data_IF_747820864032
#
_entry.id   IF_747820864032
#
_cell.length_a   1.000
_cell.length_b   1.000
_cell.length_c   1.000
_cell.angle_alpha   90.00
_cell.angle_beta   90.00
_cell.angle_gamma   90.00
#
_symmetry.space_group_name_H-M   'P 1'
#
loop_
_entity.id
_entity.type
_entity.pdbx_description
1 polymer ?
#
# COMPACT_ATOMS: atom_id res chain seq x y z
N UNK A 1 -5.66 5.71 -4.92
CA UNK A 1 -5.86 6.82 -5.54
C UNK A 1 -4.94 8.46 -5.09
N UNK A 2 -4.24 8.56 -6.11
CA UNK A 2 -3.21 9.98 -6.02
C UNK A 2 -3.84 11.00 -6.61
N UNK A 3 -4.53 11.94 -6.05
CA UNK A 3 -5.12 13.33 -6.28
C UNK A 3 -3.96 14.15 -7.05
N UNK A 4 -4.22 14.60 -8.03
CA UNK A 4 -3.43 15.69 -9.09
C UNK A 4 -2.89 16.89 -8.27
N UNK A 5 -2.09 17.55 -8.62
CA UNK A 5 -1.35 18.84 -8.18
C UNK A 5 -0.38 18.35 -6.74
N UNK A 6 -0.32 16.98 -6.04
CA UNK A 6 -0.14 17.38 -4.98
C UNK A 6 1.78 17.11 -4.79
N UNK A 7 2.52 17.77 -3.88
CA UNK A 7 4.10 17.45 -3.92
C UNK A 7 4.55 16.37 -3.23
N UNK A 8 3.52 16.05 -2.23
CA UNK A 8 3.72 14.41 -1.20
C UNK A 8 2.32 14.08 -1.37
N UNK A 9 1.90 12.65 -1.81
CA UNK A 9 1.03 11.87 -0.76
C UNK A 9 1.14 10.49 -0.63
N UNK A 10 1.06 10.42 -0.01
CA UNK A 10 1.22 8.88 0.89
C UNK A 10 0.27 8.16 0.68
N UNK A 11 0.49 6.91 -0.10
CA UNK A 11 -0.21 5.74 -0.36
C UNK A 11 0.19 4.78 0.25
N UNK A 12 -0.09 3.40 0.89
CA UNK A 12 -0.34 2.44 1.74
C UNK A 12 -0.92 1.25 0.95
N UNK A 13 -0.04 0.14 0.78
CA UNK A 13 -0.45 -1.30 0.81
C UNK A 13 -0.32 -2.08 2.00
N UNK A 14 -0.68 -3.08 2.25
CA UNK A 14 -1.44 -3.45 4.06
C UNK A 14 -1.15 -5.20 3.51
N UNK A 15 -0.50 -5.97 4.00
CA UNK A 15 -0.29 -7.37 4.25
C UNK A 15 -1.05 -7.37 5.80
N UNK A 16 -1.99 -8.29 5.54
CA UNK A 16 -2.36 -8.53 6.76
C UNK A 16 -1.96 -9.89 7.42
N UNK A 17 -1.90 -9.54 9.16
CA UNK A 17 -1.22 -10.50 9.73
C UNK A 17 -1.58 -11.86 9.37
N UNK A 18 -2.80 -12.43 9.07
CA UNK A 18 -3.65 -13.58 9.05
C UNK A 18 -2.40 -14.04 7.71
N UNK A 19 -2.54 -13.70 6.85
CA UNK A 19 -1.58 -13.66 5.58
C UNK A 19 -0.25 -14.38 6.12
N UNK A 20 0.48 -13.55 6.75
CA UNK A 20 1.90 -14.27 7.04
C UNK A 20 1.67 -15.60 7.70
N UNK A 21 0.33 -15.00 9.04
CA UNK A 21 -0.11 -16.17 10.30
C UNK A 21 -0.39 -17.66 9.70
N UNK A 22 -1.06 -17.64 8.08
CA UNK A 22 -1.23 -18.94 7.02
C UNK A 22 0.08 -19.36 6.11
N UNK A 23 0.41 -18.51 5.77
CA UNK A 23 1.59 -19.05 4.88
C UNK A 23 3.25 -19.28 5.57
N UNK A 24 3.03 -18.93 6.98
CA UNK A 24 5.22 -18.61 7.39
C UNK A 24 4.82 -20.22 8.62
N UNK A 25 5.74 -20.82 8.27
CA UNK A 25 6.52 -22.00 9.52
C UNK A 25 6.62 -21.06 10.33
N UNK A 26 6.74 -21.94 11.72
CA UNK A 26 6.89 -21.36 13.09
C UNK A 26 8.49 -20.84 13.18
N UNK A 27 9.20 -21.20 12.56
CA UNK A 27 10.48 -20.61 12.76
C UNK A 27 10.65 -19.28 11.97
N UNK A 28 9.49 -19.01 11.10
CA UNK A 28 9.92 -17.61 9.90
C UNK A 28 10.67 -17.96 8.87
N UNK A 29 10.43 -16.99 7.94
CA UNK A 29 11.18 -16.90 6.78
C UNK A 29 12.66 -15.74 6.77
N UNK A 30 13.66 -16.06 6.46
CA UNK A 30 15.02 -15.19 6.47
C UNK A 30 14.60 -14.59 4.88
N UNK A 31 14.53 -13.07 5.08
CA UNK A 31 14.72 -12.01 3.62
C UNK A 31 16.01 -11.77 3.66
N UNK A 32 16.19 -11.86 2.29
CA UNK A 32 18.03 -12.04 2.41
C UNK A 32 18.23 -10.59 0.94
N UNK A 33 17.29 -10.02 0.34
CA UNK A 33 16.82 -9.10 -0.53
C UNK A 33 15.85 -8.53 -0.95
N UNK A 34 15.48 -7.12 -1.44
CA UNK A 34 14.43 -6.85 -1.87
C UNK A 34 14.21 -5.80 -2.80
N UNK A 35 13.17 -5.75 -3.58
CA UNK A 35 13.09 -4.55 -5.11
C UNK A 35 11.47 -3.87 -4.37
N UNK A 36 12.08 -2.81 -4.89
CA UNK A 36 10.74 -1.68 -4.67
C UNK A 36 10.18 -1.02 -6.08
N UNK A 37 9.20 -1.31 -5.66
CA UNK A 37 8.65 -0.65 -7.68
C UNK A 37 7.01 0.28 -7.61
N UNK A 38 7.52 1.08 -7.87
CA UNK A 38 6.40 2.13 -8.52
C UNK A 38 6.31 2.80 -9.62
N UNK A 39 5.49 3.48 -10.35
CA UNK A 39 5.44 4.09 -11.63
C UNK A 39 6.17 5.79 -11.54
N UNK A 40 5.92 6.78 -12.41
CA UNK A 40 6.47 7.90 -12.49
C UNK A 40 6.16 8.81 -11.29
N UNK A 41 5.48 8.83 -10.28
CA UNK A 41 4.97 9.60 -9.08
C UNK A 41 5.95 8.80 -8.15
N UNK A 42 6.76 8.31 -8.01
CA UNK A 42 7.43 6.99 -6.63
C UNK A 42 8.20 8.41 -6.65
N UNK A 43 8.64 8.45 -5.28
CA UNK A 43 9.49 9.64 -4.67
C UNK A 43 10.63 8.74 -3.38
N UNK A 44 9.46 7.89 -2.40
CA UNK A 44 9.95 7.44 -1.59
C UNK A 44 8.90 6.20 -1.01
N UNK A 45 9.74 5.14 -1.02
CA UNK A 45 9.21 4.11 -0.97
C UNK A 45 9.58 3.22 0.73
N UNK A 46 8.70 2.86 1.74
CA UNK A 46 9.25 1.78 2.75
C UNK A 46 7.92 1.07 3.00
N UNK A 47 9.01 -0.04 3.74
CA UNK A 47 8.72 -1.30 4.27
C UNK A 47 8.42 -1.47 5.70
N UNK A 48 7.62 -1.16 5.93
CA UNK A 48 7.23 -1.61 7.74
C UNK A 48 6.76 -2.84 8.23
N UNK A 49 7.51 -3.05 9.14
CA UNK A 49 6.86 -4.49 9.67
C UNK A 49 6.53 -4.48 11.04
N UNK A 50 5.19 -4.79 11.96
CA UNK A 50 4.58 -5.01 12.85
C UNK A 50 4.52 -6.15 13.45
N UNK A 51 4.21 -6.19 14.88
CA UNK A 51 4.64 -7.55 15.71
C UNK A 51 3.94 -7.35 16.68
N UNK A 52 3.11 -7.88 16.73
CA UNK A 52 2.42 -7.69 18.63
C UNK A 52 2.61 -6.23 18.73
N UNK A 53 2.26 -5.60 17.93
CA UNK A 53 1.08 -3.73 18.32
C UNK A 53 3.20 -3.07 18.18
N UNK A 54 3.59 -3.66 17.83
CA UNK A 54 5.14 -2.44 17.73
C UNK A 54 5.77 -2.85 16.80
N UNK A 55 6.33 -1.52 16.08
CA UNK A 55 6.89 -1.49 14.82
C UNK A 55 8.54 -1.97 14.93
N UNK A 56 8.73 -2.89 14.51
CA UNK A 56 10.05 -3.19 13.87
C UNK A 56 11.04 -2.45 12.97
N UNK A 57 12.65 -2.58 12.81
CA UNK A 57 13.34 -1.94 12.16
C UNK A 57 12.73 -2.20 10.85
N UNK A 58 12.66 -0.87 9.87
CA UNK A 58 12.13 -0.76 8.63
C UNK A 58 13.27 -2.54 7.76
N UNK A 59 12.05 -2.93 6.99
CA UNK A 59 12.28 -4.21 6.06
C UNK A 59 13.28 -3.67 4.87
N UNK A 60 13.06 -2.32 4.34
CA UNK A 60 13.37 -1.63 3.35
C UNK A 60 13.33 0.01 3.65
N UNK A 61 14.03 0.38 3.01
CA UNK A 61 13.88 1.92 3.32
C UNK A 61 14.58 2.57 1.86
N UNK A 62 14.02 3.39 1.21
CA UNK A 62 14.44 4.34 -0.02
C UNK A 62 13.59 5.77 -0.02
N UNK A 63 14.44 6.44 0.91
CA UNK A 63 13.89 8.16 0.96
C UNK A 63 14.28 9.05 -0.28
N UNK A 64 15.20 8.00 -1.06
CA UNK A 64 15.29 8.77 -2.95
C UNK A 64 14.85 8.01 -3.83
N UNK A 65 13.88 7.16 -3.75
CA UNK A 65 13.66 6.35 -4.77
C UNK A 65 13.23 6.72 -6.31
N UNK A 66 14.09 6.35 -7.31
CA UNK A 66 13.69 6.77 -8.88
C UNK A 66 13.13 5.48 -9.43
N UNK A 67 12.05 5.96 -10.00
CA UNK A 67 11.41 5.49 -11.59
C UNK A 67 12.40 4.69 -12.27
N UNK A 68 13.66 5.46 -12.71
CA UNK A 68 14.17 4.96 -14.02
C UNK A 68 15.70 4.35 -12.77
N UNK A 69 15.91 3.94 -11.90
CA UNK A 69 16.78 3.35 -10.91
C UNK A 69 15.97 2.32 -10.21
N UNK A 70 15.50 1.19 -10.77
CA UNK A 70 15.13 -0.14 -9.78
C UNK A 70 16.17 -0.96 -9.83
N UNK A 71 16.50 -1.34 -8.43
CA UNK A 71 17.72 -2.11 -8.04
C UNK A 71 17.08 -3.38 -6.90
N UNK A 72 17.19 -4.57 -7.66
CA UNK A 72 17.37 -5.51 -6.50
C UNK A 72 18.35 -5.40 -5.33
N UNK A 73 18.17 -4.85 -3.71
CA UNK A 73 18.99 -4.93 -3.04
C UNK A 73 19.17 -6.06 -1.86
N UNK A 74 20.70 -6.22 -2.01
CA UNK A 74 20.86 -7.40 -0.93
C UNK A 74 21.13 -6.58 0.45
N UNK A 75 20.26 -7.58 1.01
CA UNK A 75 20.63 -6.76 3.13
C UNK A 75 21.55 -7.66 3.51
N UNK A 76 22.50 -6.34 4.04
CA UNK A 76 23.28 -6.86 4.99
C UNK A 76 23.38 -8.19 5.90
N UNK A 77 22.13 -7.82 6.39
CA UNK A 77 21.23 -8.68 7.15
C UNK A 77 20.46 -9.27 7.25
N UNK A 78 19.82 -10.16 7.33
CA UNK A 78 18.63 -10.92 6.74
C UNK A 78 17.78 -10.84 7.57
N UNK A 79 16.41 -10.03 7.19
CA UNK A 79 15.84 -10.03 7.84
C UNK A 79 14.59 -10.90 8.09
N UNK A 80 14.02 -11.33 9.70
CA UNK A 80 13.15 -12.65 9.52
C UNK A 80 11.55 -12.21 10.17
N UNK A 81 10.69 -12.94 9.01
CA UNK A 81 9.30 -12.56 9.62
C UNK A 81 8.88 -13.81 10.14
N UNK A 82 7.99 -13.54 10.92
CA UNK A 82 7.63 -14.34 11.73
C UNK A 82 5.42 -14.63 11.02
N UNK A 83 5.10 -16.25 11.84
CA UNK A 83 3.57 -16.25 11.53
C UNK A 83 3.18 -15.30 12.37
N UNK A 84 1.89 -14.34 11.80
CA UNK A 84 1.16 -12.83 12.57
C UNK A 84 2.04 -11.53 12.33
N UNK A 85 2.80 -11.93 11.31
CA UNK A 85 3.62 -10.03 11.23
C UNK A 85 2.80 -9.58 10.38
N UNK A 86 2.46 -8.45 10.24
CA UNK A 86 1.81 -7.74 9.45
C UNK A 86 2.69 -6.52 8.97
N UNK A 87 2.72 -6.13 6.89
CA UNK A 87 3.78 -5.29 6.64
C UNK A 87 2.47 -4.72 6.03
N UNK A 88 3.09 -3.30 6.11
CA UNK A 88 2.78 -1.83 5.34
C UNK A 88 3.89 -1.44 4.56
N UNK A 89 3.41 -1.28 3.20
CA UNK A 89 4.29 -0.46 2.39
C UNK A 89 3.86 0.37 2.24
N UNK A 90 4.49 1.67 2.08
CA UNK A 90 4.63 3.36 2.22
C UNK A 90 4.82 3.52 1.08
N UNK A 91 4.36 4.59 -0.09
CA UNK A 91 4.76 5.11 -0.97
C UNK A 91 4.41 6.59 -0.73
N UNK A 92 5.15 7.44 -1.36
CA UNK A 92 5.24 9.04 -1.33
C UNK A 92 5.15 9.05 -2.83
N UNK A 93 3.80 9.77 -3.12
CA UNK A 93 4.12 9.92 -4.76
C UNK A 93 3.89 11.63 -4.50
N UNK A 94 4.88 11.95 -6.21
CA UNK A 94 4.48 13.61 -6.44
C UNK A 94 4.05 13.65 -7.76
N UNK A 95 2.85 13.83 -7.33
CA UNK A 95 2.27 14.29 -8.68
C UNK A 95 1.84 15.53 -8.88
N UNK A 96 2.58 16.92 -8.45
CA UNK A 96 2.56 17.97 -8.99
C UNK A 96 2.42 18.55 -10.29
N UNK A 97 2.73 17.30 -11.33
CA UNK A 97 2.94 17.54 -12.66
C UNK A 97 1.80 16.75 -13.34
N UNK A 98 0.48 16.09 -12.60
CA UNK A 98 -0.40 15.86 -12.86
C UNK A 98 -1.46 16.83 -12.97
N UNK A 99 -2.46 17.22 -13.10
CA UNK A 99 -3.75 17.29 -13.39
C UNK A 99 -4.89 16.70 -12.69
N UNK A 100 -5.33 15.67 -13.10
CA UNK A 100 -6.21 14.94 -12.91
C UNK A 100 -5.98 13.72 -11.44
N UNK A 101 -6.60 12.67 -11.16
CA UNK A 101 -6.22 11.74 -10.16
C UNK A 101 -5.03 10.35 -11.31
N UNK A 102 -4.53 10.01 -10.33
CA UNK A 102 -3.99 9.38 -10.91
C UNK A 102 -4.00 7.81 -10.03
N UNK A 103 -4.53 6.59 -10.77
CA UNK A 103 -5.23 5.34 -10.24
C UNK A 103 -3.97 4.16 -9.63
N UNK A 104 -4.94 3.08 -9.13
CA UNK A 104 -3.19 1.84 -9.45
C UNK A 104 -3.82 1.26 -10.70
N UNK A 105 -3.07 0.59 -11.49
CA UNK A 105 -2.56 0.29 -12.63
C UNK A 105 -1.37 0.24 -13.35
N UNK A 106 -1.89 -0.81 -14.60
CA UNK A 106 -0.52 -1.50 -15.50
C UNK A 106 0.10 -0.21 -16.09
N UNK A 107 -0.43 0.40 -17.07
CA UNK A 107 0.01 1.61 -17.47
C UNK A 107 1.19 2.74 -17.08
N UNK A 108 1.80 3.43 -17.93
CA UNK A 108 2.85 4.44 -17.31
C UNK A 108 2.06 5.29 -16.70
N UNK A 109 1.27 5.52 -17.35
CA UNK A 109 0.21 6.87 -16.16
C UNK A 109 -0.55 6.98 -15.09
N UNK A 110 -0.68 5.44 -15.44
CA UNK A 110 -1.08 4.79 -13.57
C UNK A 110 0.02 4.31 -12.19
N UNK A 111 -0.16 4.43 -11.30
CA UNK A 111 0.73 4.01 -9.90
C UNK A 111 0.80 2.44 -9.71
N UNK A 112 1.81 1.91 -9.03
CA UNK A 112 1.84 0.74 -8.49
C UNK A 112 2.88 0.83 -7.21
N UNK A 113 2.37 0.36 -6.30
CA UNK A 113 2.96 0.67 -4.77
C UNK A 113 3.29 -0.99 -4.39
N UNK A 114 4.56 -1.46 -5.24
CA UNK A 114 4.99 -3.20 -4.24
C UNK A 114 6.09 -2.92 -3.83
N UNK A 115 6.35 -3.83 -2.88
CA UNK A 115 7.47 -4.78 -2.39
C UNK A 115 7.73 -6.41 -3.15
N UNK A 116 8.68 -6.25 -3.46
CA UNK A 116 9.00 -7.81 -3.66
C UNK A 116 10.57 -8.51 -2.89
N UNK A 117 10.04 -9.11 -2.62
CA UNK A 117 11.02 -10.32 -1.96
C UNK A 117 11.32 -11.26 -1.95
N UNK A 118 13.15 -11.77 -2.03
CA UNK A 118 13.67 -12.78 -2.03
C UNK A 118 13.89 -13.68 -0.48
N UNK A 119 13.54 -14.65 -0.26
CA UNK A 119 13.19 -15.02 1.03
C UNK A 119 13.90 -16.87 0.84
N UNK A 120 14.15 -17.17 1.99
CA UNK A 120 14.00 -18.57 2.27
C UNK A 120 13.72 -19.54 3.74
N UNK A 121 13.17 -20.52 4.53
CA UNK A 121 13.20 -21.27 3.43
C UNK A 121 11.90 -20.93 1.87
N UNK A 122 11.43 -21.51 0.97
CA UNK A 122 10.29 -21.63 0.01
C UNK A 122 9.03 -22.19 0.86
N UNK A 123 7.86 -20.50 0.96
CA UNK A 123 6.60 -21.11 1.20
C UNK A 123 5.86 -21.46 -0.09
N UNK A 124 4.40 -21.69 0.43
CA UNK A 124 3.44 -21.58 -0.95
C UNK A 124 2.79 -20.43 -0.55
N UNK A 125 3.32 -19.17 -0.81
CA UNK A 125 2.82 -17.77 -0.68
C UNK A 125 3.28 -16.48 -1.94
N UNK A 126 2.67 -16.16 -2.30
CA UNK A 126 2.92 -15.79 -3.59
C UNK A 126 2.83 -13.91 -3.30
N UNK A 127 1.89 -13.86 -2.79
CA UNK A 127 1.64 -12.16 -3.03
C UNK A 127 0.56 -12.19 -1.66
N UNK A 128 0.59 -11.07 -1.33
CA UNK A 128 -0.74 -9.91 -0.41
C UNK A 128 -0.81 -8.88 -0.98
N UNK A 129 -2.25 -8.55 -1.19
CA UNK A 129 -2.52 -6.87 -1.04
C UNK A 129 -3.03 -6.28 -1.02
N UNK A 130 -3.96 -5.17 -0.71
CA UNK A 130 -4.81 -4.52 0.17
C UNK A 130 -5.61 -3.30 -0.88
N UNK A 131 -6.43 -2.85 -0.79
CA UNK A 131 -6.95 -1.77 -1.41
C UNK A 131 -7.92 -0.85 -0.30
N UNK A 132 -8.27 0.24 -0.08
CA UNK A 132 -9.16 1.13 0.63
C UNK A 132 -10.25 0.66 0.50
N UNK A 133 -11.45 0.23 1.26
CA UNK A 133 -12.47 0.24 1.70
C UNK A 133 -13.40 1.10 0.97
N UNK A 134 -13.68 0.65 -0.32
CA UNK A 134 -14.62 2.20 -1.21
C UNK A 134 -15.82 2.75 -0.04
N UNK A 135 -16.63 2.41 0.53
CA UNK A 135 -17.52 2.76 1.54
C UNK A 135 -16.59 3.90 1.94
N UNK A 136 -15.52 4.28 2.21
CA UNK A 136 -15.22 5.09 2.86
C UNK A 136 -15.09 6.36 2.05
N UNK A 137 -14.25 5.74 0.79
CA UNK A 137 -14.07 6.64 -0.50
C UNK A 137 -15.59 7.64 -0.57
N UNK A 138 -16.51 6.13 -1.20
CA UNK A 138 -18.11 7.24 -0.89
C UNK A 138 -18.39 8.25 -0.41
N UNK A 139 -18.40 7.93 1.07
CA UNK A 139 -18.58 8.15 2.06
C UNK A 139 -18.12 10.18 2.36
N UNK A 140 -16.84 9.59 1.89
CA UNK A 140 -15.96 11.54 2.04
C UNK A 140 -16.75 12.46 0.49
N UNK A 141 -16.37 11.71 -0.72
CA UNK A 141 -17.28 11.87 -1.71
C UNK A 141 -18.73 12.39 -1.99
N UNK A 142 -19.72 11.91 -0.84
CA UNK A 142 -21.02 12.31 -1.40
C UNK A 142 -21.88 11.21 -2.17
N UNK A 143 -20.66 10.13 -2.77
CA UNK A 143 -21.28 9.22 -3.51
C UNK A 143 -22.00 8.14 -2.93
N UNK A 144 -23.59 8.14 -3.56
CA UNK A 144 -24.79 7.40 -3.21
C UNK A 144 -25.25 5.67 -3.70
N UNK A 145 -24.91 5.95 -5.07
CA UNK A 145 -25.54 5.14 -5.83
C UNK A 145 -24.48 4.77 -6.82
N UNK A 146 -24.39 3.61 -6.13
CA UNK A 146 -22.70 2.85 -6.95
C UNK A 146 -23.59 0.82 -7.02
N UNK A 147 -22.58 0.46 -7.92
CA UNK A 147 -22.85 -1.07 -8.43
C UNK A 147 -21.94 -1.08 -9.02
N UNK A 148 -21.32 -2.36 -9.25
CA UNK A 148 -20.37 -3.13 -9.95
C UNK A 148 -20.54 -3.18 -11.58
N UNK A 149 -19.68 -2.55 -12.39
CA UNK A 149 -19.92 -3.04 -14.00
C UNK A 149 -20.27 -4.18 -14.13
N UNK A 150 -21.83 -4.57 -14.41
CA UNK A 150 -21.88 -5.88 -15.11
C UNK A 150 -21.14 -6.63 -16.17
N UNK A 151 -20.51 -5.91 -17.43
CA UNK A 151 -19.79 -5.84 -18.33
C UNK A 151 -17.77 -5.96 -17.95
N UNK A 152 -17.35 -4.90 -17.42
CA UNK A 152 -16.27 -4.27 -17.25
C UNK A 152 -15.64 -5.11 -15.46
N UNK A 153 -15.71 -5.97 -14.83
CA UNK A 153 -15.10 -6.85 -14.24
C UNK A 153 -15.42 -6.41 -12.59
N UNK A 154 -14.09 -5.58 -12.15
CA UNK A 154 -14.23 -5.14 -10.68
C UNK A 154 -14.21 -3.62 -10.74
N UNK A 155 -14.90 -2.94 -11.51
CA UNK A 155 -15.15 -1.26 -11.41
C UNK A 155 -16.39 -1.38 -10.95
N UNK A 156 -16.25 0.00 -10.48
CA UNK A 156 -17.65 0.72 -9.99
C UNK A 156 -17.94 1.34 -10.61
N UNK A 157 -19.63 1.33 -11.10
CA UNK A 157 -20.36 2.61 -11.44
C UNK A 157 -20.66 3.50 -10.75
N UNK A 158 -20.77 4.99 -11.16
CA UNK A 158 -21.00 5.61 -10.12
C UNK A 158 -22.45 6.81 -10.76
N UNK A 159 -22.79 6.21 -11.92
CA UNK A 159 -24.26 6.54 -13.34
C UNK A 159 -24.03 5.96 -14.33
N UNK A 160 -24.89 6.12 -15.16
CA UNK A 160 -24.98 4.64 -15.95
C UNK A 160 -24.29 4.99 -17.51
N UNK A 161 -23.44 5.82 -17.49
CA UNK A 161 -22.20 6.51 -18.13
C UNK A 161 -20.65 6.46 -17.97
N UNK A 162 -20.53 6.66 -16.89
CA UNK A 162 -19.53 7.14 -16.12
C UNK A 162 -19.15 5.72 -14.70
N UNK A 163 -17.70 5.83 -14.70
CA UNK A 163 -17.26 4.64 -13.97
C UNK A 163 -16.52 5.51 -12.35
N UNK A 164 -16.29 5.45 -11.38
CA UNK A 164 -15.68 5.65 -10.42
C UNK A 164 -14.47 6.50 -10.85
N UNK A 165 -13.82 5.67 -11.56
CA UNK A 165 -12.31 6.25 -12.16
C UNK A 165 -12.75 7.84 -12.96
N UNK A 166 -13.82 7.99 -13.89
CA UNK A 166 -14.25 8.76 -14.82
C UNK A 166 -14.50 9.98 -13.79
N UNK A 167 -15.34 9.51 -12.83
CA UNK A 167 -15.94 10.37 -11.74
C UNK A 167 -14.37 11.10 -10.99
N UNK A 168 -14.06 11.16 -10.53
CA UNK A 168 -12.79 10.73 -9.79
C UNK A 168 -11.55 11.99 -10.90
N UNK A 169 -11.70 11.62 -12.18
CA UNK A 169 -11.07 12.14 -13.02
C UNK A 169 -11.29 13.47 -13.21
N UNK A 170 -13.00 13.93 -13.19
CA UNK A 170 -13.58 14.39 -13.66
C UNK A 170 -14.02 16.11 -12.64
N UNK A 171 -13.44 14.92 -11.29
CA UNK A 171 -14.01 15.81 -9.67
C UNK A 171 -13.05 16.85 -9.81
N UNK A 172 -13.69 18.28 -9.32
CA UNK A 172 -13.03 19.37 -8.55
C UNK A 172 -12.13 19.06 -7.41
N UNK A 173 -10.94 18.66 -7.33
CA UNK A 173 -9.84 18.54 -5.89
C UNK A 173 -9.57 19.55 -5.32
N UNK A 174 -9.62 20.78 -5.72
CA UNK A 174 -9.27 22.47 -5.02
C UNK A 174 -9.85 22.21 -3.78
N UNK A 175 -11.25 22.31 -3.35
CA UNK A 175 -11.79 21.99 -2.18
C UNK A 175 -11.30 20.94 -0.97
N UNK A 176 -10.97 19.94 -1.49
CA UNK A 176 -10.88 18.58 -0.51
C UNK A 176 -9.79 18.98 0.52
N UNK A 177 -9.96 18.98 2.05
CA UNK A 177 -8.80 18.07 2.38
C UNK A 177 -8.52 17.10 2.16
N UNK A 178 -7.28 17.30 1.54
CA UNK A 178 -5.78 16.46 1.06
C UNK A 178 -5.58 15.95 2.76
N UNK A 179 -5.43 16.24 3.29
CA UNK A 179 -4.39 15.84 4.68
C UNK A 179 -5.75 14.79 4.95
N UNK A 180 -6.97 15.44 5.77
CA UNK A 180 -8.21 14.17 5.98
C UNK A 180 -8.19 12.97 4.72
N UNK A 181 -8.06 13.53 3.65
CA UNK A 181 -8.05 12.33 2.61
C UNK A 181 -7.13 11.52 2.53
N UNK A 182 -5.79 11.81 2.36
CA UNK A 182 -4.44 10.78 3.33
C UNK A 182 -4.86 10.54 4.29
N UNK A 183 -4.84 10.85 5.57
CA UNK A 183 -5.44 10.06 6.67
C UNK A 183 -6.62 8.72 6.62
N UNK A 184 -7.51 9.38 6.09
CA UNK A 184 -8.18 8.15 5.31
C UNK A 184 -7.97 7.07 4.53
N UNK A 185 -7.63 7.59 3.50
CA UNK A 185 -6.66 6.34 2.52
C UNK A 185 -5.58 5.63 3.01
N UNK A 186 -4.84 6.23 4.29
CA UNK A 186 -4.20 5.33 5.06
C UNK A 186 -4.27 4.45 5.94
N UNK A 187 -5.25 4.94 7.13
CA UNK A 187 -5.81 4.82 7.83
C UNK A 187 -7.24 3.95 8.52
N UNK A 188 -7.86 4.09 7.22
CA UNK A 188 -9.46 3.35 7.00
C UNK A 188 -9.25 1.85 6.86
N UNK A 189 -9.99 1.03 7.00
CA UNK A 189 -9.39 -0.27 6.61
C UNK A 189 -9.17 -0.52 5.24
N UNK A 190 -8.20 -1.29 4.98
CA UNK A 190 -8.45 -1.58 3.61
C UNK A 190 -9.05 -3.17 3.50
N UNK A 191 -9.51 -3.31 2.50
CA UNK A 191 -10.06 -4.98 2.24
C UNK A 191 -8.55 -5.08 1.52
N UNK A 192 -8.33 -7.29 1.98
CA UNK A 192 -7.04 -7.38 1.55
C UNK A 192 -7.43 -8.99 1.63
N UNK A 193 -6.44 -9.78 1.06
CA UNK A 193 -6.10 -10.73 0.83
C UNK A 193 -4.70 -11.45 0.02
N UNK A 194 -4.53 -12.70 0.05
CA UNK A 194 -3.35 -13.55 0.05
C UNK A 194 -3.48 -14.91 -1.00
N UNK A 195 -2.56 -14.54 -1.76
CA UNK A 195 -2.82 -15.93 -2.78
C UNK A 195 -1.36 -16.74 -2.42
N UNK A 196 -0.94 -18.06 -2.76
CA UNK A 196 -0.38 -19.08 -3.08
C UNK A 196 0.09 -18.74 -4.41
N UNK A 197 1.80 -19.73 -4.46
CA UNK A 197 2.19 -19.60 -5.75
C UNK A 197 1.46 -20.28 -7.09
N UNK A 198 0.35 -20.81 -6.70
CA UNK A 198 -1.01 -20.96 -8.12
C UNK A 198 -1.53 -20.43 -8.18
N UNK A 199 -1.75 -19.08 -7.89
CA UNK A 199 -2.54 -17.92 -7.73
C UNK A 199 -4.01 -18.06 -7.03
N UNK A 200 -3.73 -19.27 -6.19
CA UNK A 200 -5.32 -19.88 -5.16
C UNK A 200 -5.45 -18.90 -4.60
N UNK A 201 -6.41 -18.69 -3.76
CA UNK A 201 -6.73 -17.64 -2.63
C UNK A 201 -6.54 -18.54 -0.84
N UNK A 202 -5.66 -18.03 -0.51
CA UNK A 202 -5.22 -18.06 1.02
C UNK A 202 -5.97 -17.63 1.94
N UNK A 203 -6.05 -15.99 2.28
CA UNK A 203 -7.43 -15.64 2.39
C UNK A 203 -8.28 -14.87 1.57
N UNK A 204 -9.59 -14.78 1.31
CA UNK A 204 -10.32 -14.09 0.57
C UNK A 204 -10.41 -12.64 0.82
N UNK A 205 -10.64 -11.99 -0.25
CA UNK A 205 -10.87 -10.14 -0.49
C UNK A 205 -11.68 -9.94 0.60
N UNK A 206 -12.36 -10.20 1.28
CA UNK A 206 -13.53 -9.80 2.45
C UNK A 206 -12.90 -9.83 3.41
N UNK A 207 -12.11 -9.93 3.98
CA UNK A 207 -11.39 -9.68 5.03
C UNK A 207 -10.79 -8.08 5.01
N UNK A 208 -11.09 -7.83 6.37
CA UNK A 208 -9.76 -6.18 6.14
C UNK A 208 -8.98 -5.80 7.22
N UNK A 209 -7.77 -5.18 6.90
CA UNK A 209 -6.71 -5.10 7.84
C UNK A 209 -6.96 -3.30 7.70
N UNK A 210 -6.17 -3.06 8.86
CA UNK A 210 -6.18 -1.29 9.03
C UNK A 210 -4.59 -1.02 9.20
N UNK A 211 -3.88 -0.14 8.81
CA UNK A 211 -2.42 0.77 9.45
C UNK A 211 -2.56 0.68 11.18
N UNK A 212 -1.71 -0.01 11.72
CA UNK A 212 -1.80 0.30 12.89
C UNK A 212 -1.77 1.74 13.85
N UNK A 213 -2.86 2.31 14.58
CA UNK A 213 -2.80 3.60 15.04
C UNK A 213 -2.41 3.28 16.82
N UNK A 214 -2.00 4.46 17.07
CA UNK A 214 -1.05 4.89 18.04
C UNK A 214 0.11 3.75 18.72
N UNK A 215 0.86 3.65 17.60
CA UNK A 215 2.10 2.94 17.52
C UNK A 215 3.20 4.08 17.31
N UNK A 216 4.11 3.56 18.51
CA UNK A 216 5.41 4.89 18.03
C UNK A 216 6.14 4.17 17.45
N UNK A 217 6.72 5.35 16.40
CA UNK A 217 7.54 4.50 14.76
C UNK A 217 8.78 4.51 15.50
N UNK A 218 9.40 3.18 14.88
CA UNK A 218 10.82 3.10 14.84
C UNK A 218 11.44 4.15 14.22
N UNK A 219 12.39 4.31 15.29
CA UNK A 219 13.74 5.49 14.06
C UNK A 219 14.55 4.55 14.37
N UNK A 220 15.57 5.25 13.10
CA UNK A 220 16.71 4.53 12.75
C UNK A 220 17.84 4.98 13.84
N UNK A 221 19.02 4.60 13.90
CA UNK A 221 19.68 4.95 15.10
C UNK A 221 20.48 6.75 14.32
N UNK A 222 20.28 7.30 15.02
CA UNK A 222 21.04 9.13 14.15
C UNK A 222 19.95 9.61 13.54
N UNK A 223 18.76 9.27 13.34
CA UNK A 223 17.60 10.55 13.06
C UNK A 223 16.89 10.70 14.27
N UNK A 224 17.37 10.75 15.29
CA UNK A 224 16.10 10.86 16.66
C UNK A 224 16.14 12.80 16.51
N UNK A 225 14.78 13.07 16.74
CA UNK A 225 14.43 14.45 17.18
C UNK A 225 15.01 14.77 18.41
N UNK A 226 15.91 15.73 18.72
CA UNK A 226 16.71 16.23 19.92
C UNK A 226 15.09 16.84 20.17
N UNK A 227 15.35 15.81 21.65
CA UNK A 227 14.31 16.26 22.93
C UNK A 227 14.25 17.71 23.37
N UNK A 228 13.56 18.27 23.06
CA UNK A 228 12.60 19.77 22.98
C UNK A 228 13.93 20.31 24.18
N UNK A 229 14.59 21.08 24.17
CA UNK A 229 15.28 22.36 25.29
C UNK A 229 13.95 23.40 25.86
#
# INVERSE_FOLDING_TARGET
>A
ITPGRQSHFMNVGLCNSKCTEIAFPPEGIHIFSGFLHSHLLGRKMRVRVFRNGEELPWLQNDDNYDFDYQQVRVFREHITLYPGDQLIMECDYDSSNRDSVTVSGFGTMEEMCLAFFQYYPAVNFAACLSFPHFESIFSMFGITDVWLDPDGGYEYMVSEDQTLVDYLNEFDWSGVDMEGFQHLMRYDPHYTGCVNNQGELLLPWNQTTSYPEGVDSWMPPGRECPSGK
#
